data_IF_667134445220
#
_entry.id   IF_667134445220
#
_cell.length_a   1.000
_cell.length_b   1.000
_cell.length_c   1.000
_cell.angle_alpha   90.00
_cell.angle_beta   90.00
_cell.angle_gamma   90.00
#
_symmetry.space_group_name_H-M   'P 1'
#
loop_
_entity.id
_entity.type
_entity.pdbx_description
1 polymer ?
#
# COMPACT_ATOMS: atom_id res chain seq x y z
N UNK A 1 -16.57 34.75 15.27
CA UNK A 1 -18.20 33.96 15.33
C UNK A 1 -17.54 33.00 16.40
N UNK A 2 -17.93 32.45 17.78
CA UNK A 2 -17.45 31.32 18.33
C UNK A 2 -17.77 29.83 18.35
N UNK A 3 -17.01 29.36 19.07
CA UNK A 3 -17.57 27.84 18.60
C UNK A 3 -18.55 27.12 19.32
N UNK A 4 -19.39 26.50 18.28
CA UNK A 4 -20.89 25.64 18.81
C UNK A 4 -20.89 24.49 18.76
N UNK A 5 -20.99 23.95 19.64
CA UNK A 5 -21.61 22.31 19.86
C UNK A 5 -23.14 21.82 19.46
N UNK A 6 -23.08 20.60 18.62
CA UNK A 6 -23.91 20.31 18.20
C UNK A 6 -23.50 18.58 18.73
N UNK A 7 -24.88 17.51 18.09
CA UNK A 7 -25.14 16.31 18.50
C UNK A 7 -24.88 15.78 17.03
N UNK A 8 -24.25 14.90 16.63
CA UNK A 8 -24.19 14.63 15.19
C UNK A 8 -25.79 14.65 14.43
N UNK A 9 -26.74 14.05 15.51
CA UNK A 9 -27.89 13.76 14.99
C UNK A 9 -28.98 14.83 14.87
N UNK A 10 -28.14 15.69 15.00
CA UNK A 10 -28.67 17.05 14.46
C UNK A 10 -28.63 17.55 13.18
N UNK A 11 -27.81 16.94 12.99
CA UNK A 11 -26.75 17.46 11.75
C UNK A 11 -27.04 16.25 10.47
N UNK A 12 -27.05 14.98 10.89
CA UNK A 12 -27.03 13.72 9.63
C UNK A 12 -28.00 13.05 9.93
N UNK A 13 -28.42 12.47 8.90
CA UNK A 13 -29.77 11.76 8.57
C UNK A 13 -29.12 10.74 7.81
N UNK A 14 -30.05 9.52 8.17
CA UNK A 14 -30.16 8.48 6.93
C UNK A 14 -30.30 8.78 5.54
N UNK A 15 -29.55 7.95 4.66
CA UNK A 15 -29.69 7.68 3.74
C UNK A 15 -30.40 5.98 2.86
N UNK A 16 -31.50 6.03 2.44
CA UNK A 16 -31.98 4.34 2.32
C UNK A 16 -31.99 4.47 0.77
N UNK A 17 -31.75 5.20 0.20
CA UNK A 17 -31.61 5.09 -1.41
C UNK A 17 -31.31 3.33 -1.84
N UNK A 18 -31.91 2.75 -2.42
CA UNK A 18 -31.58 1.51 -3.03
C UNK A 18 -31.15 1.48 -4.59
N UNK A 19 -30.81 0.55 -5.07
CA UNK A 19 -30.52 0.29 -6.82
C UNK A 19 -31.89 -0.71 -7.02
N UNK A 20 -32.69 -0.48 -6.54
CA UNK A 20 -33.90 -1.64 -6.71
C UNK A 20 -34.75 -1.46 -8.18
N UNK A 21 -34.39 -0.50 -9.46
CA UNK A 21 -34.20 -0.44 -10.70
C UNK A 21 -33.16 -1.03 -11.45
N UNK A 22 -31.99 -1.44 -10.77
CA UNK A 22 -30.79 -2.13 -11.42
C UNK A 22 -30.29 -0.90 -12.63
N UNK A 23 -30.30 0.50 -12.11
CA UNK A 23 -29.68 1.58 -12.75
C UNK A 23 -28.27 1.48 -12.86
N UNK A 24 -27.68 1.06 -11.45
CA UNK A 24 -25.93 1.14 -11.82
C UNK A 24 -25.79 -0.40 -11.64
N UNK A 25 -24.67 -0.78 -12.47
CA UNK A 25 -24.49 -2.45 -12.70
C UNK A 25 -22.48 -2.49 -11.59
N UNK A 26 -22.05 -3.41 -11.82
CA UNK A 26 -21.08 -4.24 -11.34
C UNK A 26 -19.91 -2.89 -11.30
N UNK A 27 -19.77 -3.12 -12.36
CA UNK A 27 -18.90 -1.56 -12.15
C UNK A 27 -18.66 -0.07 -10.92
N UNK A 28 -19.63 -0.02 -10.84
CA UNK A 28 -20.36 1.24 -9.62
C UNK A 28 -19.76 0.51 -8.37
N UNK A 29 -19.63 -1.02 -7.77
CA UNK A 29 -19.76 -1.40 -7.01
C UNK A 29 -18.57 -1.13 -6.43
N UNK A 30 -18.37 -0.79 -4.63
CA UNK A 30 -17.08 -0.73 -4.11
C UNK A 30 -17.21 -1.16 -2.54
N UNK A 31 -15.78 -1.43 -2.31
CA UNK A 31 -15.83 -1.75 -0.85
C UNK A 31 -15.46 -0.80 0.16
N UNK A 32 -15.15 -0.26 1.13
CA UNK A 32 -14.56 0.57 2.21
C UNK A 32 -13.56 -0.36 3.09
N UNK A 33 -12.56 0.32 3.28
CA UNK A 33 -11.16 -0.23 4.16
C UNK A 33 -11.29 0.44 5.27
N UNK A 34 -10.18 -0.24 6.47
CA UNK A 34 -10.29 0.17 7.52
C UNK A 34 -9.44 1.46 7.65
N UNK A 35 -9.22 2.05 6.50
CA UNK A 35 -8.25 3.28 6.31
C UNK A 35 -9.46 4.47 6.06
N UNK A 36 -10.31 4.14 6.23
CA UNK A 36 -11.65 4.60 5.78
C UNK A 36 -11.73 5.44 4.00
N UNK A 37 -11.13 4.39 3.30
CA UNK A 37 -11.16 4.52 1.86
C UNK A 37 -11.91 3.72 1.00
N UNK A 38 -12.63 4.28 0.31
CA UNK A 38 -13.58 3.94 -0.74
C UNK A 38 -12.55 2.87 -1.67
N UNK A 39 -12.95 1.93 -2.19
CA UNK A 39 -12.11 0.84 -2.82
C UNK A 39 -12.63 0.54 -3.65
N UNK A 40 -11.96 -0.71 -5.33
CA UNK A 40 -12.83 -1.17 -5.79
C UNK A 40 -13.13 -2.76 -5.05
N UNK A 41 -14.46 -3.00 -5.34
CA UNK A 41 -14.71 -4.40 -4.56
C UNK A 41 -13.74 -5.41 -5.57
N UNK A 42 -13.48 -6.38 -4.88
CA UNK A 42 -12.83 -7.86 -5.18
C UNK A 42 -14.09 -8.94 -5.53
N UNK A 43 -15.07 -8.63 -4.36
CA UNK A 43 -15.93 -9.56 -4.50
C UNK A 43 -16.91 -10.21 -6.15
N UNK A 44 -16.98 -10.91 -5.82
CA UNK A 44 -18.15 -11.69 -7.29
C UNK A 44 -19.14 -11.29 -6.82
N UNK A 45 -20.12 -10.46 -7.40
CA UNK A 45 -21.47 -10.30 -7.12
C UNK A 45 -22.91 -10.24 -7.99
N UNK A 46 -23.32 -11.11 -7.39
CA UNK A 46 -24.64 -11.08 -8.58
C UNK A 46 -25.51 -9.96 -8.98
N UNK A 47 -25.91 -10.00 -9.96
CA UNK A 47 -26.74 -8.30 -10.26
C UNK A 47 -28.08 -8.61 -9.70
N UNK A 48 -28.81 -9.77 -9.47
CA UNK A 48 -30.18 -9.52 -8.48
C UNK A 48 -29.71 -9.31 -7.28
N UNK A 49 -28.57 -9.38 -6.35
CA UNK A 49 -28.01 -8.89 -4.83
C UNK A 49 -27.78 -7.54 -5.30
N UNK A 50 -27.01 -7.01 -6.33
CA UNK A 50 -26.63 -5.77 -6.28
C UNK A 50 -27.80 -4.81 -6.79
N UNK A 51 -29.43 -5.11 -6.87
CA UNK A 51 -30.63 -4.19 -6.79
C UNK A 51 -31.03 -3.72 -5.06
N UNK A 52 -30.01 -4.96 -4.37
CA UNK A 52 -30.34 -4.62 -2.91
C UNK A 52 -29.55 -3.42 -2.48
N UNK A 53 -28.31 -3.01 -2.68
CA UNK A 53 -27.68 -2.13 -2.43
C UNK A 53 -27.62 -0.57 -2.11
N UNK A 54 -27.00 -0.03 -1.07
CA UNK A 54 -27.53 1.31 -1.17
C UNK A 54 -26.64 2.02 -2.43
N UNK A 55 -27.39 3.35 -2.98
CA UNK A 55 -26.80 4.08 -3.98
C UNK A 55 -26.18 5.37 -3.61
N UNK A 56 -25.02 5.66 -2.56
CA UNK A 56 -24.24 6.48 -2.02
C UNK A 56 -23.98 7.79 -3.34
N UNK A 57 -24.57 8.66 -3.03
CA UNK A 57 -24.56 9.92 -4.12
C UNK A 57 -22.95 10.79 -3.77
N UNK A 58 -22.80 11.48 -4.81
CA UNK A 58 -21.44 12.21 -4.00
C UNK A 58 -21.77 13.53 -3.58
N UNK A 59 -20.94 13.67 -2.03
CA UNK A 59 -21.38 14.23 -1.11
C UNK A 59 -21.82 13.65 0.42
N UNK A 60 -22.60 12.01 -0.15
CA UNK A 60 -22.53 11.72 1.16
C UNK A 60 -22.22 10.07 1.75
N UNK A 61 -22.05 9.79 2.44
CA UNK A 61 -21.31 9.01 3.34
C UNK A 61 -22.02 7.18 3.48
N UNK A 62 -20.92 6.22 3.79
CA UNK A 62 -20.98 5.19 3.69
C UNK A 62 -20.19 4.11 4.87
N UNK A 63 -20.58 3.73 6.37
CA UNK A 63 -20.07 3.32 6.66
C UNK A 63 -20.26 1.52 7.36
N UNK A 64 -19.66 0.47 7.72
CA UNK A 64 -19.86 -0.59 8.38
C UNK A 64 -20.19 -0.47 9.48
N UNK A 65 -21.30 -0.67 10.03
CA UNK A 65 -21.47 -1.02 11.82
C UNK A 65 -20.76 -1.76 12.37
N UNK A 66 -20.14 -3.26 11.82
CA UNK A 66 -19.64 -4.28 12.36
C UNK A 66 -18.30 -3.65 12.63
N UNK A 67 -18.08 -3.39 13.92
CA UNK A 67 -16.40 -3.33 14.08
C UNK A 67 -15.64 -4.37 14.42
N UNK A 68 -16.33 -5.21 15.28
CA UNK A 68 -15.35 -6.87 15.49
C UNK A 68 -14.64 -6.82 13.94
N UNK A 69 -15.09 -7.17 12.46
CA UNK A 69 -13.98 -7.49 11.76
C UNK A 69 -12.87 -6.73 11.13
N UNK A 70 -13.01 -4.96 12.22
CA UNK A 70 -11.91 -4.31 11.05
C UNK A 70 -11.04 -3.84 12.08
N UNK A 71 -10.95 -4.63 13.58
CA UNK A 71 -9.70 -4.35 14.23
C UNK A 71 -10.35 -3.39 15.21
N UNK A 72 -9.50 -2.60 15.51
CA UNK A 72 -9.26 -1.07 16.09
C UNK A 72 -10.10 -0.13 15.31
N UNK A 73 -10.68 -0.10 14.39
CA UNK A 73 -11.13 0.72 13.25
C UNK A 73 -12.44 0.70 12.96
N UNK A 74 -13.42 1.47 12.67
CA UNK A 74 -14.29 2.03 11.77
C UNK A 74 -14.64 1.97 10.67
N UNK A 75 -14.54 0.89 9.55
CA UNK A 75 -14.98 1.35 7.83
C UNK A 75 -15.59 2.17 7.70
N UNK A 76 -15.55 3.22 6.98
CA UNK A 76 -16.39 4.09 7.05
C UNK A 76 -15.77 5.10 5.18
N UNK A 77 -16.47 5.45 4.35
CA UNK A 77 -16.16 6.33 3.40
C UNK A 77 -16.93 7.41 2.91
N UNK A 78 -16.68 8.06 2.23
CA UNK A 78 -16.82 9.50 1.87
C UNK A 78 -17.05 9.76 -0.01
N UNK A 79 -18.31 9.60 -0.38
CA UNK A 79 -18.10 9.60 -1.67
C UNK A 79 -18.08 10.65 -2.56
N UNK A 80 -16.63 11.48 -2.74
CA UNK A 80 -15.84 12.67 -3.25
C UNK A 80 -15.81 12.74 -4.73
N UNK A 81 -16.79 11.50 -5.16
CA UNK A 81 -16.31 11.28 -7.13
C UNK A 81 -17.79 12.47 -7.51
N UNK A 82 -17.96 12.39 -8.64
CA UNK A 82 -18.69 12.99 -9.32
C UNK A 82 -20.32 12.06 -10.25
N UNK A 83 -19.74 10.93 -9.50
CA UNK A 83 -20.92 9.93 -9.70
C UNK A 83 -21.57 8.91 -8.57
N UNK A 84 -22.55 8.53 -8.24
CA UNK A 84 -23.34 7.13 -7.80
C UNK A 84 -22.37 5.98 -7.63
N UNK A 85 -22.43 5.38 -6.28
CA UNK A 85 -21.42 4.31 -6.19
C UNK A 85 -22.36 3.61 -5.33
N UNK A 86 -22.12 2.27 -5.74
CA UNK A 86 -23.21 0.90 -4.54
C UNK A 86 -22.04 0.18 -3.66
N UNK A 87 -23.14 -0.07 -2.47
CA UNK A 87 -22.25 -0.17 -1.48
C UNK A 87 -23.31 -1.37 -0.41
N UNK A 88 -22.59 -2.48 -0.23
CA UNK A 88 -23.81 -3.70 0.31
C UNK A 88 -24.65 -3.77 1.02
N UNK A 89 -25.92 -3.52 1.67
CA UNK A 89 -26.61 -3.55 2.40
C UNK A 89 -26.22 -3.76 3.60
N UNK A 90 -25.09 -4.64 3.73
CA UNK A 90 -24.85 -4.94 5.17
C UNK A 90 -23.95 -3.25 5.65
N UNK A 91 -23.72 -2.46 4.93
CA UNK A 91 -23.48 -1.16 5.58
C UNK A 91 -24.51 0.02 5.73
N UNK A 92 -24.10 1.39 6.38
CA UNK A 92 -25.19 2.00 6.34
C UNK A 92 -24.82 3.06 5.82
N UNK A 93 -25.84 4.13 4.77
CA UNK A 93 -25.19 4.95 4.10
C UNK A 93 -25.92 6.09 5.24
N UNK A 94 -25.16 7.10 4.98
CA UNK A 94 -25.64 8.32 5.57
C UNK A 94 -25.52 9.62 4.74
N UNK A 95 -26.47 11.45 5.36
CA UNK A 95 -25.93 12.06 4.65
C UNK A 95 -25.66 13.33 5.58
N UNK A 96 -25.68 14.61 5.31
CA UNK A 96 -25.72 15.91 5.79
C UNK A 96 -27.18 16.17 5.83
N UNK A 97 -28.11 16.59 6.86
CA UNK A 97 -29.19 17.14 6.26
C UNK A 97 -29.61 18.24 5.52
N UNK A 98 -30.28 18.68 5.06
CA UNK A 98 -30.25 19.90 4.28
C UNK A 98 -30.29 21.31 4.97
N UNK A 99 -31.12 21.49 5.98
CA UNK A 99 -30.61 22.12 7.52
C UNK A 99 -29.27 22.44 8.07
N UNK A 100 -28.76 21.61 7.60
CA UNK A 100 -27.29 21.58 8.38
C UNK A 100 -25.85 21.90 7.32
N UNK A 101 -26.32 21.86 5.62
CA UNK A 101 -24.98 22.28 4.80
C UNK A 101 -24.68 23.20 5.12
N UNK A 102 -25.37 24.37 5.79
CA UNK A 102 -24.43 25.76 6.02
C UNK A 102 -24.03 25.65 7.38
N UNK A 103 -23.53 24.81 7.83
CA UNK A 103 -23.57 24.18 9.76
C UNK A 103 -21.97 24.13 9.53
N UNK A 104 -22.41 22.43 8.16
CA UNK A 104 -20.88 21.77 8.50
C UNK A 104 -20.69 21.23 6.85
N UNK A 105 -19.35 21.22 6.46
CA UNK A 105 -19.43 21.07 5.31
C UNK A 105 -18.69 19.42 5.29
N UNK A 106 -19.14 18.38 4.31
CA UNK A 106 -19.24 17.69 3.97
C UNK A 106 -17.62 16.42 4.26
N UNK A 107 -16.91 17.34 3.78
CA UNK A 107 -15.15 16.93 4.19
C UNK A 107 -14.53 17.53 5.55
N UNK A 108 -15.06 18.36 6.29
CA UNK A 108 -14.62 18.70 7.40
C UNK A 108 -15.34 17.15 8.34
N UNK A 109 -16.67 16.88 7.84
CA UNK A 109 -17.00 15.57 8.60
C UNK A 109 -15.92 14.69 8.25
N UNK A 110 -15.81 14.58 7.17
CA UNK A 110 -15.12 12.68 6.91
C UNK A 110 -13.41 13.57 7.49
N UNK A 111 -13.02 14.87 7.62
CA UNK A 111 -11.72 14.71 8.60
C UNK A 111 -12.42 14.57 10.38
N UNK A 112 -13.34 14.55 10.23
CA UNK A 112 -13.49 14.37 12.13
C UNK A 112 -13.53 12.93 11.69
N UNK A 113 -14.34 12.43 11.18
CA UNK A 113 -14.16 10.80 10.93
C UNK A 113 -13.01 9.98 11.13
N UNK A 114 -12.06 10.77 10.54
CA UNK A 114 -10.49 10.38 10.17
C UNK A 114 -9.60 10.46 11.16
N UNK A 115 -10.18 11.02 12.72
CA UNK A 115 -9.51 10.57 14.02
C UNK A 115 -9.48 9.41 14.79
N UNK A 116 -9.08 8.89 15.11
CA UNK A 116 -8.60 8.01 16.58
C UNK A 116 -9.44 8.49 17.41
N UNK A 117 -9.86 9.06 17.73
CA UNK A 117 -10.87 8.88 19.14
C UNK A 117 -12.28 8.72 18.56
N UNK A 118 -12.58 8.88 16.86
CA UNK A 118 -13.87 8.68 16.79
C UNK A 118 -13.94 7.10 16.33
N UNK A 119 -12.39 6.48 16.24
CA UNK A 119 -12.79 4.92 16.41
C UNK A 119 -12.56 4.34 17.48
N UNK A 120 -12.35 4.98 18.90
CA UNK A 120 -12.00 4.63 20.10
C UNK A 120 -13.46 4.66 20.78
N UNK A 121 -14.51 5.42 20.13
CA UNK A 121 -15.34 6.12 20.24
C UNK A 121 -16.68 5.08 20.05
N UNK A 122 -16.33 4.92 18.65
CA UNK A 122 -17.14 3.71 17.70
C UNK A 122 -17.35 2.59 18.74
N UNK A 123 -15.88 2.14 18.68
CA UNK A 123 -15.61 0.39 19.38
C UNK A 123 -16.23 0.51 21.11
N UNK A 124 -16.03 1.57 21.60
CA UNK A 124 -16.32 1.87 23.10
C UNK A 124 -18.04 1.31 23.19
N UNK A 125 -18.18 2.54 22.18
CA UNK A 125 -19.78 2.23 21.69
C UNK A 125 -20.55 0.96 20.99
N UNK A 126 -19.98 -0.17 20.95
CA UNK A 126 -20.73 -0.85 19.68
C UNK A 126 -20.68 -2.37 20.87
N UNK A 127 -22.17 -2.57 20.54
CA UNK A 127 -22.96 -3.71 21.48
C UNK A 127 -23.08 -4.67 20.71
N UNK A 128 -23.12 -5.96 20.94
CA UNK A 128 -23.77 -7.31 20.60
C UNK A 128 -22.67 -8.61 20.75
N UNK A 129 -23.59 -9.42 21.13
CA UNK A 129 -23.15 -11.16 21.25
C UNK A 129 -22.21 -11.98 20.72
N UNK A 130 -22.51 -11.82 19.34
CA UNK A 130 -21.63 -12.53 18.49
C UNK A 130 -20.91 -11.55 17.16
N UNK A 131 -21.66 -10.38 17.38
CA UNK A 131 -21.08 -9.62 16.45
C UNK A 131 -21.35 -8.15 17.10
N UNK A 132 -20.13 -7.45 17.30
CA UNK A 132 -20.93 -5.84 17.79
C UNK A 132 -20.89 -4.78 16.73
N UNK A 133 -21.44 -3.99 17.35
CA UNK A 133 -22.58 -3.30 15.93
C UNK A 133 -22.08 -1.52 16.56
N UNK A 134 -22.08 -0.98 16.19
CA UNK A 134 -21.99 0.96 15.85
C UNK A 134 -22.91 1.03 15.65
N UNK A 135 -24.25 1.40 15.87
CA UNK A 135 -25.31 1.93 15.48
C UNK A 135 -25.24 3.50 15.23
N UNK A 136 -26.13 3.33 13.70
CA UNK A 136 -26.63 4.98 13.81
C UNK A 136 -27.29 5.74 14.57
N UNK A 137 -27.64 5.36 15.47
CA UNK A 137 -28.43 6.37 16.63
C UNK A 137 -26.90 6.58 17.56
N UNK A 138 -26.05 5.59 17.96
CA UNK A 138 -24.74 6.00 18.33
C UNK A 138 -24.00 6.60 18.08
N UNK A 139 -23.70 6.88 16.82
CA UNK A 139 -22.99 7.85 15.93
C UNK A 139 -23.73 9.08 16.18
N UNK A 140 -25.16 9.61 16.10
CA UNK A 140 -26.05 10.87 16.27
C UNK A 140 -25.59 10.86 18.32
N UNK A 141 -25.66 10.18 18.45
CA UNK A 141 -25.24 10.71 20.26
C UNK A 141 -23.83 11.72 20.15
N UNK A 142 -22.98 11.34 19.15
CA UNK A 142 -21.51 11.94 19.16
C UNK A 142 -21.82 13.31 19.27
N UNK A 143 -21.00 14.40 20.03
CA UNK A 143 -21.10 15.39 20.04
C UNK A 143 -19.68 16.22 19.39
N UNK A 144 -19.98 17.21 18.72
CA UNK A 144 -19.24 17.39 17.60
C UNK A 144 -19.55 19.44 17.95
N UNK A 145 -18.02 19.72 17.91
CA UNK A 145 -17.76 21.21 18.23
C UNK A 145 -16.89 21.96 16.90
N UNK A 146 -18.20 22.62 16.54
CA UNK A 146 -17.91 23.23 14.87
C UNK A 146 -17.20 24.76 15.40
N UNK A 147 -16.15 25.28 14.67
CA UNK A 147 -16.07 26.49 13.58
C UNK A 147 -16.84 27.28 13.31
N UNK A 148 -17.27 28.39 12.52
CA UNK A 148 -17.86 28.87 11.57
C UNK A 148 -17.46 28.48 10.22
N UNK A 149 -18.52 28.06 9.01
CA UNK A 149 -18.76 27.33 7.89
C UNK A 149 -17.24 27.96 7.01
N UNK A 150 -16.90 29.23 7.40
CA UNK A 150 -15.49 29.88 6.65
C UNK A 150 -14.71 29.36 7.20
N UNK A 151 -14.46 28.95 8.44
CA UNK A 151 -12.93 28.21 9.08
C UNK A 151 -12.99 27.21 8.48
N UNK A 152 -14.20 26.46 8.66
CA UNK A 152 -14.43 24.86 7.88
C UNK A 152 -13.24 24.91 6.84
N UNK A 153 -14.13 25.83 5.69
CA UNK A 153 -13.57 26.08 4.57
C UNK A 153 -11.94 26.31 4.21
N UNK A 154 -11.41 27.09 5.20
CA UNK A 154 -10.11 27.13 5.21
C UNK A 154 -9.15 25.85 5.69
N UNK A 155 -9.67 25.15 6.46
CA UNK A 155 -9.10 23.70 6.45
C UNK A 155 -9.51 22.68 5.79
N UNK A 156 -10.13 22.65 5.22
CA UNK A 156 -10.80 21.48 3.84
C UNK A 156 -9.80 21.90 2.38
N UNK A 157 -9.91 23.22 2.41
CA UNK A 157 -8.91 23.86 1.38
C UNK A 157 -7.44 23.33 1.25
N UNK A 158 -7.21 22.95 2.47
CA UNK A 158 -5.55 22.57 2.70
C UNK A 158 -5.38 21.54 2.89
N UNK A 159 -6.82 20.64 3.31
CA UNK A 159 -6.63 19.08 3.14
C UNK A 159 -6.58 18.80 1.61
N UNK A 160 -8.02 19.46 0.72
CA UNK A 160 -7.93 18.71 -0.75
C UNK A 160 -7.07 18.97 -1.36
N UNK A 161 -6.25 20.87 -1.14
CA UNK A 161 -4.62 20.35 -1.91
C UNK A 161 -3.94 19.51 -1.55
N UNK A 162 -3.98 19.31 -0.28
CA UNK A 162 -2.90 17.90 -0.22
C UNK A 162 -3.04 16.69 -0.84
N UNK A 163 -4.63 16.36 -0.85
CA UNK A 163 -5.64 14.93 -1.57
C UNK A 163 -5.05 15.35 -3.19
N UNK A 164 -5.34 16.85 -3.52
CA UNK A 164 -5.18 16.66 -5.05
C UNK A 164 -3.78 16.11 -5.09
N UNK A 165 -2.65 16.86 -4.03
CA UNK A 165 -1.19 16.73 -4.74
C UNK A 165 -1.03 15.25 -4.86
N UNK A 166 -1.01 14.12 -3.39
CA UNK A 166 -1.29 13.01 -3.45
C UNK A 166 -1.79 12.38 -4.85
N UNK A 167 -2.64 12.66 -5.28
CA UNK A 167 -3.67 11.81 -6.40
C UNK A 167 -2.88 12.00 -7.56
N UNK A 168 -1.87 13.33 -8.00
CA UNK A 168 -1.01 13.87 -8.69
C UNK A 168 0.65 12.72 -8.82
N UNK A 169 0.77 12.93 -7.74
CA UNK A 169 2.10 11.88 -7.86
C UNK A 169 1.25 10.48 -7.88
N UNK A 170 0.33 9.82 -7.36
CA UNK A 170 -0.26 8.07 -7.68
C UNK A 170 -0.26 8.18 -9.46
N UNK A 171 -1.20 9.09 -10.13
CA UNK A 171 -0.86 9.28 -11.24
C UNK A 171 0.36 9.14 -12.17
N UNK A 172 1.66 9.62 -11.46
CA UNK A 172 2.72 9.89 -12.36
C UNK A 172 3.31 8.32 -11.94
N UNK A 173 3.45 8.14 -11.04
CA UNK A 173 3.63 6.70 -10.41
C UNK A 173 3.45 5.56 -11.57
N UNK A 174 1.64 5.46 -11.61
CA UNK A 174 1.11 4.71 -13.29
C UNK A 174 2.17 4.97 -14.35
N UNK A 175 1.84 6.55 -14.67
CA UNK A 175 2.57 6.39 -15.67
C UNK A 175 3.92 6.28 -16.09
N UNK A 176 5.05 6.16 -15.20
CA UNK A 176 6.36 5.67 -15.36
C UNK A 176 6.27 4.43 -14.68
N UNK A 177 5.60 3.55 -14.38
CA UNK A 177 5.70 2.40 -14.21
C UNK A 177 5.31 2.11 -16.27
N UNK A 178 4.34 2.55 -17.16
CA UNK A 178 3.84 2.12 -17.78
C UNK A 178 5.57 2.27 -18.93
N UNK A 179 6.00 3.86 -18.60
CA UNK A 179 7.21 3.95 -19.24
C UNK A 179 8.39 2.49 -19.35
N UNK A 180 8.36 2.48 -17.62
CA UNK A 180 9.52 1.66 -17.67
C UNK A 180 9.32 -0.03 -18.13
N UNK A 181 7.63 -0.27 -18.06
CA UNK A 181 7.35 -1.61 -18.38
C UNK A 181 7.23 -1.91 -20.53
N UNK A 182 7.11 -0.58 -20.69
CA UNK A 182 7.43 -0.69 -22.53
C UNK A 182 8.88 -0.64 -22.67
N UNK A 183 9.11 0.44 -21.99
CA UNK A 183 11.29 -0.17 -22.62
C UNK A 183 11.41 -1.22 -22.34
N UNK A 184 11.47 -2.34 -21.36
CA UNK A 184 11.52 -3.32 -20.82
C UNK A 184 11.28 -4.43 -21.51
N UNK A 185 10.21 -3.95 -22.16
CA UNK A 185 9.23 -4.99 -23.36
C UNK A 185 9.85 -4.32 -24.97
N UNK A 186 10.42 -3.40 -25.27
CA UNK A 186 10.86 -2.67 -26.30
C UNK A 186 12.62 -3.45 -26.26
N UNK A 187 13.45 -3.22 -25.22
CA UNK A 187 14.64 -4.05 -24.83
C UNK A 187 14.57 -5.75 -25.52
N UNK A 188 13.35 -6.38 -25.08
CA UNK A 188 13.38 -8.08 -25.25
C UNK A 188 13.35 -8.34 -26.56
N UNK A 189 12.32 -7.18 -27.60
CA UNK A 189 12.07 -7.24 -28.54
C UNK A 189 13.48 -7.33 -29.94
N UNK A 190 14.14 -6.42 -28.97
CA UNK A 190 15.21 -5.39 -30.81
C UNK A 190 16.76 -6.26 -30.18
N UNK A 191 16.48 -6.28 -28.20
CA UNK A 191 17.91 -6.83 -27.80
C UNK A 191 18.28 -8.67 -27.96
N UNK A 192 19.17 -8.95 -28.49
CA UNK A 192 19.18 -10.41 -27.85
C UNK A 192 19.88 -10.66 -26.37
N UNK A 193 19.11 -11.76 -25.77
CA UNK A 193 18.98 -12.06 -24.56
C UNK A 193 19.78 -13.02 -24.26
N UNK A 194 20.64 -12.83 -23.40
CA UNK A 194 22.29 -13.51 -22.66
C UNK A 194 21.76 -14.25 -21.94
N UNK A 195 22.66 -15.73 -21.19
CA UNK A 195 22.25 -15.96 -20.20
C UNK A 195 23.42 -14.93 -19.22
N UNK A 196 23.09 -15.15 -17.90
CA UNK A 196 22.98 -14.27 -16.88
C UNK A 196 24.76 -15.04 -16.28
N UNK A 197 24.96 -15.67 -16.51
CA UNK A 197 25.96 -17.05 -15.82
C UNK A 197 27.35 -16.28 -15.81
N UNK A 198 27.85 -15.64 -16.95
CA UNK A 198 29.15 -15.30 -17.57
C UNK A 198 28.83 -13.70 -17.11
N UNK A 199 28.31 -13.39 -16.69
CA UNK A 199 28.18 -11.57 -15.98
C UNK A 199 28.28 -11.72 -14.30
N UNK A 200 28.24 -13.15 -13.74
CA UNK A 200 27.67 -13.15 -12.28
C UNK A 200 28.61 -14.58 -11.63
N UNK A 201 29.23 -14.30 -9.96
CA UNK A 201 29.81 -14.78 -9.52
C UNK A 201 29.08 -15.13 -8.22
N UNK A 202 29.57 -16.72 -7.70
CA UNK A 202 28.94 -16.79 -6.41
C UNK A 202 29.66 -16.34 -4.94
N UNK A 203 29.05 -15.73 -4.10
CA UNK A 203 29.92 -15.42 -2.77
C UNK A 203 29.73 -15.77 -2.04
N UNK A 204 30.80 -16.85 -1.36
CA UNK A 204 30.53 -17.69 -0.19
C UNK A 204 31.77 -17.34 0.87
N UNK A 205 31.67 -15.62 1.08
CA UNK A 205 32.83 -15.94 2.57
C UNK A 205 31.82 -15.97 3.79
N UNK A 206 32.00 -16.17 4.47
CA UNK A 206 31.84 -16.95 5.53
C UNK A 206 32.20 -15.40 6.85
N UNK A 207 31.74 -15.72 7.65
CA UNK A 207 31.93 -14.58 8.81
C UNK A 207 32.86 -15.47 9.83
N UNK A 208 33.74 -16.04 9.26
CA UNK A 208 34.54 -16.94 10.19
C UNK A 208 35.37 -16.37 11.59
N UNK A 209 35.43 -14.79 11.56
CA UNK A 209 36.09 -13.88 12.47
C UNK A 209 35.25 -13.13 13.61
N UNK A 210 33.77 -13.65 13.39
CA UNK A 210 32.86 -12.88 13.86
C UNK A 210 32.82 -11.30 13.78
N UNK A 211 33.28 -10.89 12.27
CA UNK A 211 33.10 -9.49 12.66
C UNK A 211 32.08 -8.86 11.88
N UNK A 212 30.81 -9.43 11.48
CA UNK A 212 29.77 -8.35 11.26
C UNK A 212 28.80 -9.74 12.02
N UNK A 213 28.09 -8.40 12.95
CA UNK A 213 26.65 -9.02 14.27
C UNK A 213 25.44 -8.96 13.65
N UNK A 214 25.33 -8.45 12.42
CA UNK A 214 23.78 -7.62 11.97
C UNK A 214 23.59 -8.94 11.09
N UNK A 215 22.41 -9.43 11.73
CA UNK A 215 21.81 -11.04 11.28
C UNK A 215 20.51 -10.48 10.32
N UNK A 216 20.67 -10.54 9.13
CA UNK A 216 19.31 -10.05 8.24
C UNK A 216 18.86 -11.77 7.50
N UNK A 217 17.40 -11.46 6.83
CA UNK A 217 16.95 -12.26 5.89
C UNK A 217 16.50 -11.29 4.57
N UNK A 218 15.90 -12.21 3.77
CA UNK A 218 14.97 -10.90 2.44
C UNK A 218 13.67 -11.45 2.66
N UNK A 219 12.61 -10.74 2.65
CA UNK A 219 11.70 -10.79 2.47
C UNK A 219 10.98 -10.80 1.38
N UNK A 220 9.78 -11.23 0.76
CA UNK A 220 8.76 -11.36 0.03
C UNK A 220 8.65 -10.01 -1.14
N UNK A 221 9.05 -9.21 -0.13
CA UNK A 221 8.93 -7.75 -0.47
C UNK A 221 10.33 -7.12 -1.18
N UNK A 222 11.44 -7.96 -1.39
CA UNK A 222 13.03 -7.41 -1.74
C UNK A 222 13.48 -6.93 -0.75
N UNK A 223 13.11 -7.16 0.03
CA UNK A 223 13.79 -5.76 1.30
C UNK A 223 14.34 -6.81 2.51
N UNK A 224 15.58 -6.17 2.71
CA UNK A 224 16.61 -7.09 3.76
C UNK A 224 15.60 -6.37 4.93
N UNK A 225 15.68 -7.16 6.25
CA UNK A 225 14.61 -7.12 7.48
C UNK A 225 15.47 -8.29 8.48
N UNK A 226 15.46 -7.65 9.73
CA UNK A 226 16.01 -8.42 10.94
C UNK A 226 15.23 -10.13 10.87
N UNK A 227 15.96 -11.14 11.11
CA UNK A 227 15.86 -12.30 10.98
C UNK A 227 14.69 -12.47 12.20
N UNK A 228 13.20 -13.30 11.41
CA UNK A 228 12.28 -13.74 12.76
C UNK A 228 12.66 -15.13 12.91
N UNK A 229 13.69 -15.89 12.86
CA UNK A 229 14.17 -17.13 13.71
C UNK A 229 14.58 -16.05 15.10
N UNK A 230 14.72 -17.12 15.80
CA UNK A 230 15.08 -17.45 17.28
C UNK A 230 16.88 -17.72 17.13
N UNK A 231 17.31 -16.35 17.08
CA UNK A 231 18.59 -16.62 17.06
C UNK A 231 20.00 -16.67 18.57
N UNK A 232 18.97 -16.52 19.20
CA UNK A 232 19.64 -16.90 20.83
C UNK A 232 20.31 -18.52 20.66
N UNK A 233 21.86 -18.19 21.00
CA UNK A 233 23.04 -19.22 20.87
C UNK A 233 22.95 -20.10 19.51
N UNK A 234 22.91 -19.38 18.46
CA UNK A 234 23.05 -19.90 17.01
C UNK A 234 24.67 -19.29 17.06
N UNK A 235 25.23 -20.45 16.05
CA UNK A 235 26.48 -20.12 16.22
C UNK A 235 26.87 -19.46 14.56
N UNK A 236 27.21 -18.24 14.15
CA UNK A 236 27.74 -17.20 13.23
C UNK A 236 28.18 -17.27 12.34
N UNK A 237 29.76 -18.32 12.71
CA UNK A 237 30.72 -18.52 12.06
C UNK A 237 30.34 -19.01 10.74
N UNK A 238 29.39 -20.00 10.25
CA UNK A 238 29.28 -20.11 9.05
C UNK A 238 28.42 -19.53 8.34
N UNK A 239 27.85 -18.02 9.15
CA UNK A 239 26.81 -17.38 8.02
C UNK A 239 27.49 -16.62 7.35
N UNK A 240 26.51 -15.93 5.88
CA UNK A 240 27.30 -15.28 4.79
C UNK A 240 27.76 -14.09 4.87
N UNK A 241 28.53 -13.30 4.98
CA UNK A 241 28.57 -11.90 4.88
C UNK A 241 28.23 -11.45 3.25
N UNK A 242 27.68 -10.20 3.72
CA UNK A 242 26.87 -9.67 2.13
C UNK A 242 27.57 -8.46 2.46
N UNK A 243 27.92 -7.94 1.13
CA UNK A 243 28.50 -6.89 1.19
C UNK A 243 27.63 -5.72 0.10
N UNK A 244 27.67 -4.28 0.08
CA UNK A 244 27.19 -3.87 -1.13
C UNK A 244 27.34 -4.00 -2.46
N UNK A 245 26.17 -3.86 -3.18
CA UNK A 245 26.30 -4.19 -4.63
C UNK A 245 25.97 -6.18 -5.00
N UNK A 246 25.97 -6.50 -3.75
CA UNK A 246 25.78 -7.99 -3.34
C UNK A 246 24.51 -7.95 -3.53
N UNK A 247 23.77 -9.38 -4.27
CA UNK A 247 22.51 -9.80 -3.97
C UNK A 247 22.09 -11.18 -3.71
N UNK A 248 21.19 -11.44 -2.68
CA UNK A 248 20.97 -12.31 -1.36
C UNK A 248 19.42 -12.53 -2.00
N UNK A 249 19.54 -13.96 -2.28
CA UNK A 249 17.91 -14.77 -2.30
C UNK A 249 17.83 -15.86 -1.70
N UNK A 250 16.73 -16.27 -1.56
CA UNK A 250 16.22 -17.37 -0.65
C UNK A 250 15.98 -18.33 -1.54
N UNK A 251 16.99 -19.81 -2.11
CA UNK A 251 16.59 -20.68 -3.29
C UNK A 251 14.97 -21.33 -2.86
N UNK A 252 14.36 -21.17 -1.95
CA UNK A 252 13.52 -22.00 -1.35
C UNK A 252 11.92 -20.92 -1.30
N UNK A 253 12.13 -19.80 -1.85
CA UNK A 253 11.07 -18.95 -1.85
C UNK A 253 11.55 -17.58 -2.78
N UNK A 254 12.35 -17.43 -3.48
CA UNK A 254 12.60 -17.00 -5.03
C UNK A 254 11.33 -16.06 -5.54
N UNK A 255 10.18 -18.05 -6.03
CA UNK A 255 8.97 -17.73 -6.03
C UNK A 255 8.45 -16.44 -5.60
N UNK A 256 8.82 -16.32 -4.17
CA UNK A 256 7.54 -15.33 -3.71
C UNK A 256 8.53 -14.23 -3.45
N UNK A 257 9.33 -13.56 -4.15
CA UNK A 257 10.17 -12.57 -4.13
C UNK A 257 11.20 -12.05 -3.40
N UNK A 258 11.54 -12.98 -2.54
CA UNK A 258 12.65 -13.07 -1.68
C UNK A 258 14.13 -13.26 -2.65
N UNK A 259 14.25 -11.65 -3.33
CA UNK A 259 15.77 -11.62 -3.31
C UNK A 259 15.80 -10.69 -3.41
N UNK A 260 16.89 -9.74 -3.08
CA UNK A 260 17.49 -8.57 -2.82
C UNK A 260 18.54 -8.31 -3.16
N UNK A 261 19.13 -6.52 -3.37
CA UNK A 261 20.53 -6.18 -3.18
C UNK A 261 20.95 -5.39 -2.34
N UNK A 262 21.65 -6.02 -1.76
CA UNK A 262 22.25 -4.73 -0.96
C UNK A 262 22.63 -3.49 -0.87
N UNK A 263 22.10 -2.45 -0.56
CA UNK A 263 22.20 -1.02 -0.91
C UNK A 263 24.01 -0.53 -0.30
N UNK A 264 24.50 0.44 -0.78
CA UNK A 264 25.43 1.48 -0.16
C UNK A 264 25.51 1.58 0.86
N UNK A 265 24.20 2.31 0.81
CA UNK A 265 23.87 3.04 2.65
C UNK A 265 23.78 1.97 3.61
N UNK A 266 23.96 0.73 3.48
CA UNK A 266 23.27 -0.31 4.52
C UNK A 266 24.80 -0.78 4.79
N UNK A 267 25.63 -0.86 4.86
CA UNK A 267 26.99 -1.77 5.24
C UNK A 267 26.76 -3.22 4.77
N UNK A 268 27.60 -3.85 5.79
CA UNK A 268 27.49 -5.65 5.47
C UNK A 268 26.26 -5.94 6.57
N UNK A 269 26.02 -7.43 5.94
CA UNK A 269 25.43 -7.77 7.23
C UNK A 269 25.21 -9.52 6.78
N UNK A 270 25.19 -10.17 7.92
CA UNK A 270 25.41 -11.06 7.94
C UNK A 270 23.97 -12.51 7.64
N UNK A 271 23.49 -13.35 6.71
CA UNK A 271 22.46 -14.39 6.17
C UNK A 271 23.09 -15.55 6.81
N UNK A 272 21.77 -16.72 6.80
CA UNK A 272 22.16 -17.95 7.13
C UNK A 272 22.24 -18.81 6.15
N UNK A 273 23.59 -19.76 6.23
CA UNK A 273 23.55 -20.12 5.43
C UNK A 273 23.08 -20.56 4.03
N UNK A 274 21.61 -20.85 3.98
CA UNK A 274 20.75 -21.28 3.14
C UNK A 274 20.43 -20.57 2.06
N UNK A 275 20.44 -19.04 2.21
CA UNK A 275 20.75 -17.91 1.14
C UNK A 275 21.90 -18.28 0.05
N UNK A 276 21.82 -18.21 -1.07
CA UNK A 276 22.76 -17.63 -2.15
C UNK A 276 22.91 -16.03 -1.87
N UNK A 277 24.19 -16.05 -2.21
CA UNK A 277 25.03 -14.38 -2.01
C UNK A 277 25.55 -14.46 -3.37
N UNK A 278 25.52 -13.87 -4.20
CA UNK A 278 25.88 -13.41 -5.78
C UNK A 278 25.91 -12.08 -5.88
N UNK A 279 27.13 -11.66 -7.09
CA UNK A 279 27.61 -10.48 -7.33
C UNK A 279 27.82 -10.03 -8.61
N UNK A 280 27.68 -9.13 -9.56
CA UNK A 280 28.25 -9.03 -11.14
C UNK A 280 29.81 -8.72 -11.04
N UNK A 281 30.30 -9.39 -11.58
CA UNK A 281 31.80 -9.69 -12.14
C UNK A 281 32.59 -9.15 -12.93
N UNK A 282 31.74 -7.49 -13.23
CA UNK A 282 32.53 -6.28 -13.91
C UNK A 282 30.99 -5.17 -14.36
N UNK A 283 30.65 -4.23 -13.56
CA UNK A 283 30.04 -3.51 -13.78
C UNK A 283 30.32 -2.86 -15.38
N UNK A 284 30.98 -2.91 -16.47
CA UNK A 284 31.69 -2.46 -17.55
C UNK A 284 30.62 -2.94 -18.56
N UNK A 285 30.11 -4.39 -18.17
CA UNK A 285 28.98 -4.97 -18.96
C UNK A 285 27.58 -4.95 -18.57
N UNK A 286 27.85 -5.34 -17.14
CA UNK A 286 26.35 -5.30 -16.44
C UNK A 286 26.22 -5.01 -15.19
N UNK A 287 25.03 -3.76 -15.58
CA UNK A 287 25.09 -3.04 -13.74
C UNK A 287 24.29 -3.46 -13.08
N UNK A 288 24.53 -4.08 -11.50
CA UNK A 288 24.01 -4.53 -10.80
C UNK A 288 22.35 -4.08 -10.78
N UNK A 289 22.27 -2.68 -10.97
CA UNK A 289 20.78 -2.02 -10.47
C UNK A 289 20.05 -2.42 -11.54
N UNK A 290 20.62 -2.34 -12.77
CA UNK A 290 20.13 -3.44 -14.22
C UNK A 290 19.58 -4.32 -13.84
N UNK A 291 20.39 -5.50 -13.47
CA UNK A 291 19.98 -6.86 -13.04
C UNK A 291 19.21 -6.84 -11.71
N UNK A 292 19.22 -6.04 -11.07
CA UNK A 292 17.95 -5.73 -9.90
C UNK A 292 16.68 -5.77 -10.87
N UNK A 293 16.82 -4.58 -11.90
CA UNK A 293 15.02 -4.65 -12.46
C UNK A 293 14.96 -5.95 -13.17
N UNK A 294 15.67 -6.58 -13.18
CA UNK A 294 15.00 -8.19 -13.99
C UNK A 294 14.41 -9.25 -13.37
N UNK A 295 15.65 -9.29 -12.40
CA UNK A 295 15.06 -10.20 -11.12
C UNK A 295 13.90 -9.75 -10.19
N UNK A 296 13.70 -8.55 -10.39
CA UNK A 296 12.69 -8.71 -9.32
C UNK A 296 11.10 -8.38 -9.87
N UNK A 297 11.18 -8.93 -11.31
CA UNK A 297 9.89 -9.24 -12.14
C UNK A 297 9.04 -9.76 -12.00
N UNK A 298 7.36 -9.91 -12.39
CA UNK A 298 7.06 -11.39 -11.67
C UNK A 298 7.24 -11.83 -12.67
N UNK A 299 7.38 -11.62 -13.91
CA UNK A 299 7.44 -12.73 -15.11
C UNK A 299 8.83 -13.66 -14.59
N UNK A 300 10.19 -13.23 -13.31
CA UNK A 300 11.26 -14.04 -13.55
C UNK A 300 11.10 -14.41 -11.98
N UNK A 301 9.56 -14.32 -11.53
CA UNK A 301 9.38 -15.21 -10.49
C UNK A 301 8.21 -16.09 -10.60
N UNK A 302 7.39 -16.01 -11.54
CA UNK A 302 7.05 -17.57 -12.29
C UNK A 302 7.79 -18.16 -12.74
N UNK A 303 9.11 -17.47 -13.76
CA UNK A 303 9.64 -18.62 -14.43
C UNK A 303 10.89 -19.41 -13.26
N UNK A 304 11.38 -18.89 -12.49
CA UNK A 304 11.84 -19.72 -11.43
C UNK A 304 10.75 -21.05 -10.81
N UNK A 305 9.46 -20.99 -10.65
CA UNK A 305 9.28 -22.40 -10.50
C UNK A 305 9.25 -23.17 -11.98
N UNK A 306 9.73 -23.05 -12.88
CA UNK A 306 9.72 -24.38 -13.97
C UNK A 306 11.04 -24.35 -14.15
N UNK A 307 11.99 -23.64 -13.24
CA UNK A 307 14.05 -24.09 -13.33
C UNK A 307 13.84 -24.98 -11.76
N UNK A 308 12.93 -24.59 -11.11
CA UNK A 308 13.47 -24.82 -9.61
C UNK A 308 13.30 -26.90 -9.83
N UNK A 309 14.36 -27.41 -9.11
CA UNK A 309 14.52 -28.84 -8.94
C UNK A 309 15.11 -29.22 -7.87
N UNK A 310 14.41 -30.80 -7.50
CA UNK A 310 14.39 -31.00 -5.78
C UNK A 310 13.75 -31.74 -5.85
N UNK A 311 14.26 -33.25 -4.97
CA UNK A 311 13.36 -34.27 -5.19
C UNK A 311 12.34 -34.27 -3.41
N UNK A 312 12.69 -33.47 -2.33
CA UNK A 312 11.82 -33.25 -1.40
C UNK A 312 11.16 -31.60 -1.28
N UNK A 313 12.40 -30.67 -2.18
CA UNK A 313 11.91 -29.12 -2.11
C UNK A 313 12.01 -28.80 -3.09
N UNK A 314 12.05 -27.92 -3.98
CA UNK A 314 12.00 -27.50 -5.13
C UNK A 314 13.13 -26.26 -4.81
N UNK A 315 14.14 -25.88 -5.17
CA UNK A 315 14.76 -24.99 -4.82
C UNK A 315 15.62 -24.42 -6.36
N UNK A 316 15.84 -23.41 -6.31
CA UNK A 316 16.17 -22.67 -7.48
C UNK A 316 17.82 -22.05 -6.85
N UNK A 317 18.67 -23.02 -7.25
CA UNK A 317 20.10 -23.04 -6.89
C UNK A 317 21.12 -21.72 -7.48
N UNK A 318 22.66 -21.51 -7.27
CA UNK A 318 22.89 -20.37 -8.28
C UNK A 318 23.05 -20.97 -9.76
N UNK A 319 23.04 -22.65 -9.92
CA UNK A 319 23.46 -22.95 -11.18
C UNK A 319 21.73 -22.11 -12.04
N UNK A 320 21.14 -22.55 -11.55
CA UNK A 320 19.73 -22.39 -12.20
C UNK A 320 19.72 -20.65 -12.79
N UNK A 321 20.27 -19.84 -11.55
CA UNK A 321 20.20 -18.07 -11.91
C UNK A 321 20.93 -18.09 -12.84
N UNK A 322 22.00 -19.26 -12.98
CA UNK A 322 23.35 -18.85 -14.68
C UNK A 322 22.46 -19.00 -15.70
N UNK A 323 21.82 -19.98 -15.65
CA UNK A 323 20.84 -20.51 -17.08
C UNK A 323 19.96 -18.92 -16.96
N UNK A 324 19.26 -18.14 -16.51
CA UNK A 324 18.67 -16.73 -16.68
C UNK A 324 19.04 -16.06 -17.72
N UNK A 325 18.14 -15.48 -18.48
CA UNK A 325 18.46 -14.88 -19.68
C UNK A 325 18.02 -13.80 -19.49
N UNK A 326 18.56 -12.75 -20.04
CA UNK A 326 17.64 -11.08 -19.87
C UNK A 326 18.71 -10.34 -21.09
N UNK A 327 18.33 -9.33 -21.82
CA UNK A 327 18.77 -8.73 -22.78
C UNK A 327 19.77 -7.69 -22.15
N UNK A 328 21.33 -7.68 -22.87
CA UNK A 328 22.09 -6.75 -22.24
C UNK A 328 22.77 -6.20 -23.30
N UNK A 329 21.99 -4.84 -23.42
CA UNK A 329 22.14 -3.72 -23.92
C UNK A 329 23.55 -2.75 -23.83
N UNK A 330 24.32 -2.15 -24.48
CA UNK A 330 24.91 -1.11 -24.10
C UNK A 330 24.54 -0.07 -22.90
N UNK A 331 25.91 -0.30 -21.83
CA UNK A 331 25.98 0.90 -20.40
C UNK A 331 25.33 1.81 -20.47
N UNK A 332 25.71 2.72 -21.81
CA UNK A 332 24.37 4.08 -21.71
C UNK A 332 22.91 3.29 -21.52
N UNK A 333 22.77 2.59 -21.83
CA UNK A 333 21.29 2.22 -22.56
C UNK A 333 20.49 1.42 -20.77
N UNK A 334 21.20 0.67 -20.49
CA UNK A 334 20.98 0.07 -19.60
C UNK A 334 21.17 1.23 -18.16
N UNK A 335 21.75 2.46 -17.58
CA UNK A 335 21.96 3.47 -17.19
C UNK A 335 20.74 4.32 -16.98
N UNK A 336 20.35 4.21 -18.33
CA UNK A 336 19.16 5.02 -18.95
C UNK A 336 18.04 4.88 -17.87
N UNK A 337 17.80 3.29 -18.19
CA UNK A 337 16.33 2.33 -17.51
C UNK A 337 16.53 2.21 -16.26
N UNK A 338 17.60 2.62 -15.65
CA UNK A 338 18.17 2.33 -14.05
C UNK A 338 17.53 3.89 -13.60
N UNK A 339 17.96 4.66 -14.58
CA UNK A 339 17.55 6.30 -13.67
C UNK A 339 16.30 6.16 -13.99
N UNK A 340 15.51 5.93 -15.15
CA UNK A 340 13.81 5.80 -15.20
C UNK A 340 13.52 5.24 -13.62
N UNK A 341 13.39 3.75 -13.77
CA UNK A 341 13.22 2.92 -12.66
C UNK A 341 13.52 3.60 -11.27
N UNK A 342 14.64 3.72 -10.91
CA UNK A 342 14.91 4.81 -9.89
C UNK A 342 14.08 6.09 -9.44
N UNK A 343 13.46 6.72 -10.66
CA UNK A 343 12.43 7.56 -10.21
C UNK A 343 11.01 7.35 -9.90
N UNK A 344 10.78 6.19 -10.79
CA UNK A 344 9.54 5.29 -10.49
C UNK A 344 9.73 4.93 -8.70
N UNK A 345 10.66 4.33 -8.27
CA UNK A 345 10.52 3.82 -6.98
C UNK A 345 10.59 5.12 -5.75
N UNK A 346 11.10 6.17 -6.14
CA UNK A 346 11.18 7.43 -5.43
C UNK A 346 10.06 7.95 -5.26
N UNK A 347 9.06 8.07 -6.56
CA UNK A 347 7.74 8.74 -6.33
C UNK A 347 6.74 7.92 -5.83
N UNK A 348 6.86 6.29 -5.93
CA UNK A 348 6.33 5.52 -5.16
C UNK A 348 6.28 5.66 -3.80
N UNK A 349 7.52 5.90 -3.19
CA UNK A 349 7.74 6.36 -1.95
C UNK A 349 7.50 7.37 -1.32
N UNK A 350 7.53 8.81 -2.48
CA UNK A 350 6.86 9.92 -1.99
C UNK A 350 5.23 9.54 -1.92
N UNK A 351 4.75 9.14 -2.66
CA UNK A 351 3.35 8.76 -2.39
C UNK A 351 2.97 8.20 -1.02
N UNK A 352 3.54 7.03 -0.95
CA UNK A 352 3.39 5.87 -0.04
C UNK A 352 3.47 7.28 1.32
N UNK A 353 4.29 7.94 1.65
CA UNK A 353 4.44 8.79 2.81
C UNK A 353 3.33 10.01 2.58
N UNK A 354 3.56 10.83 1.33
CA UNK A 354 1.65 11.74 1.68
C UNK A 354 0.61 11.54 1.87
N UNK A 355 0.37 9.97 1.39
CA UNK A 355 -0.66 9.29 2.14
C UNK A 355 -0.62 8.69 3.86
N UNK A 356 0.53 8.75 4.10
CA UNK A 356 0.62 8.61 5.72
C UNK A 356 0.74 9.82 6.66
N UNK A 357 1.00 10.85 5.68
CA UNK A 357 0.65 12.02 6.33
C UNK A 357 -0.66 12.87 6.33
N UNK A 358 -0.92 12.44 5.21
CA UNK A 358 -2.44 13.21 4.73
C UNK A 358 -3.46 12.54 5.76
N UNK A 359 -3.42 11.02 6.15
CA UNK A 359 -4.22 10.55 7.47
C UNK A 359 -3.96 11.03 8.46
N UNK A 360 -2.41 11.63 9.23
CA UNK A 360 -2.31 12.03 10.23
C UNK A 360 -2.78 13.69 10.58
N UNK A 361 -2.61 14.19 9.59
CA UNK A 361 -3.27 15.74 9.19
C UNK A 361 -4.03 15.91 10.25
N UNK A 362 -5.45 15.26 9.67
CA UNK A 362 -6.74 15.54 10.14
C UNK A 362 -7.32 15.80 11.16
N UNK A 363 -6.48 15.09 12.47
CA UNK A 363 -6.84 15.17 13.75
C UNK A 363 -6.06 17.09 13.77
N UNK A 364 -4.62 17.07 13.43
CA UNK A 364 -4.00 18.50 13.32
C UNK A 364 -4.77 19.82 12.99
N UNK A 365 -5.71 19.40 11.40
CA UNK A 365 -6.53 20.76 10.97
C UNK A 365 -7.61 20.92 11.51
N UNK A 366 -8.19 19.41 12.31
CA UNK A 366 -9.62 19.47 13.46
C UNK A 366 -9.35 20.51 14.33
N UNK A 367 -8.17 20.13 14.95
CA UNK A 367 -7.60 20.96 16.26
C UNK A 367 -7.02 21.91 15.90
N UNK A 368 -6.75 22.88 15.36
CA UNK A 368 -6.15 24.24 14.98
C UNK A 368 -7.77 24.49 14.25
N UNK A 369 -8.41 24.28 13.64
CA UNK A 369 -9.59 25.13 13.08
C UNK A 369 -10.65 25.32 14.65
N UNK A 370 -10.52 24.77 15.34
CA UNK A 370 -11.12 24.70 17.00
C UNK A 370 -10.20 25.86 17.54
N UNK A 371 -9.13 25.67 17.70
CA UNK A 371 -7.93 26.64 18.49
C UNK A 371 -8.07 28.78 17.86
N UNK A 372 -8.21 28.31 16.90
CA UNK A 372 -8.25 29.71 15.49
C UNK A 372 -9.26 30.67 15.65
N UNK A 373 -10.63 29.52 16.10
CA UNK A 373 -11.76 30.44 16.35
C UNK A 373 -12.36 30.95 17.79
N UNK A 374 -11.29 30.91 18.74
CA UNK A 374 -11.07 31.44 19.82
C UNK A 374 -10.36 32.65 19.77
#
# INVERSE_FOLDING_TARGET
>A
MGLTKYKLGELIELSEERNTEGLYGIEYVRGISNTKEIMPTKADVDEAVIKKFYIVRPGQFIYNPRTTRMGDKVGLGYNDTDTPLLFSFNNTAFTIKETAKEIILPQYLYMFYNRSQFDRYAITNSWGSATELFTFDEMCDITITLPSIEQQRKYVDVYLALQSNLTAYQNKVKELKLVCDGYIEDLRRKSGCEKIGKYICECNQRNDKLSVCEVQGVESSGNFSETRANTVGLDFHNYKIVRPNQFVYNPSRINLGSIAMREESQGECIVSPMYVVFEVNSSDYLLPDYLLLWLTRSEFFRSTLFYASGSVRDTFGFSEMCEVTIPIPDISVQKEIVNIHKCYIERQRIAAQLKEQLNNLCPILIKGSLETSN
#
